data_IF_775537794599
#
_entry.id   IF_775537794599
#
_cell.length_a   1.000
_cell.length_b   1.000
_cell.length_c   1.000
_cell.angle_alpha   90.00
_cell.angle_beta   90.00
_cell.angle_gamma   90.00
#
_symmetry.space_group_name_H-M   'P 1'
#
loop_
_entity.id
_entity.type
_entity.pdbx_description
1 polymer ?
#
# COMPACT_ATOMS: atom_id res chain seq x y z
N UNK A 1 -8.96 -3.03 20.87
CA UNK A 1 -10.03 -2.81 20.64
C UNK A 1 -10.48 -3.52 18.81
N UNK A 2 -12.28 -3.87 18.86
CA UNK A 2 -12.36 -4.64 18.06
C UNK A 2 -12.51 -3.30 16.23
N UNK A 3 -12.91 -4.15 15.51
CA UNK A 3 -12.46 -3.34 14.35
C UNK A 3 -14.06 -3.46 13.56
N UNK A 4 -14.90 -2.98 13.09
CA UNK A 4 -15.89 -2.95 12.56
C UNK A 4 -15.59 -2.69 10.89
N UNK A 5 -16.05 -4.16 10.45
CA UNK A 5 -16.19 -4.03 8.60
C UNK A 5 -17.05 -4.25 7.69
N UNK A 6 -17.45 -3.10 7.07
CA UNK A 6 -18.65 -3.67 6.60
C UNK A 6 -17.96 -3.86 4.85
N UNK A 7 -18.76 -5.59 4.51
CA UNK A 7 -18.21 -6.11 3.42
C UNK A 7 -19.74 -5.91 2.10
N UNK A 8 -19.60 -5.55 1.09
CA UNK A 8 -20.24 -6.10 0.51
C UNK A 8 -20.31 -7.00 -0.22
N UNK A 9 -20.97 -7.37 -1.20
CA UNK A 9 -20.73 -8.64 -1.63
C UNK A 9 -19.44 -8.15 -2.82
N UNK A 10 -19.02 -9.57 -3.59
CA UNK A 10 -17.92 -9.36 -4.23
C UNK A 10 -16.60 -8.57 -3.23
N UNK A 11 -16.99 -8.13 -2.27
CA UNK A 11 -15.46 -7.00 -1.68
C UNK A 11 -14.55 -8.20 -0.95
N UNK A 12 -13.11 -7.45 -1.11
CA UNK A 12 -12.64 -8.47 -0.86
C UNK A 12 -11.59 -7.95 0.13
N UNK A 13 -11.45 -8.17 1.27
CA UNK A 13 -9.67 -7.74 2.59
C UNK A 13 -9.14 -9.26 2.34
N UNK A 14 -8.04 -8.91 2.74
CA UNK A 14 -6.58 -9.09 3.18
C UNK A 14 -6.39 -9.18 4.48
N UNK A 15 -6.60 -10.21 5.56
CA UNK A 15 -6.49 -10.10 6.78
C UNK A 15 -4.97 -10.99 6.94
N UNK A 16 -4.27 -10.53 7.62
CA UNK A 16 -3.12 -11.66 7.77
C UNK A 16 -2.12 -12.31 6.48
N UNK A 17 -1.97 -11.41 5.38
CA UNK A 17 -1.79 -11.99 4.39
C UNK A 17 -3.27 -13.47 3.56
N UNK A 18 -4.13 -13.66 4.19
CA UNK A 18 -5.19 -14.22 3.67
C UNK A 18 -6.68 -13.61 3.07
N UNK A 19 -6.77 -13.89 1.62
CA UNK A 19 -7.48 -12.69 0.94
C UNK A 19 -8.63 -13.73 1.18
N UNK A 20 -9.95 -12.73 1.86
CA UNK A 20 -11.31 -13.30 2.50
C UNK A 20 -12.27 -12.57 1.32
N UNK A 21 -12.93 -12.86 0.38
CA UNK A 21 -13.79 -12.39 -0.41
C UNK A 21 -15.63 -12.81 0.42
N UNK A 22 -16.05 -11.74 0.50
CA UNK A 22 -17.76 -11.63 0.85
C UNK A 22 -18.57 -11.99 -0.49
N UNK A 23 -18.72 -13.55 -0.71
CA UNK A 23 -19.45 -14.07 -1.77
C UNK A 23 -21.24 -14.01 -1.71
N UNK A 24 -21.86 -13.69 -0.48
CA UNK A 24 -23.24 -13.64 0.09
C UNK A 24 -23.78 -11.94 -0.13
N UNK A 25 -24.61 -11.77 0.60
CA UNK A 25 -25.25 -10.35 0.93
C UNK A 25 -24.32 -9.50 1.66
N UNK A 26 -24.13 -8.32 1.51
CA UNK A 26 -23.47 -7.27 2.48
C UNK A 26 -23.88 -7.18 3.97
N UNK A 27 -22.54 -7.50 4.57
CA UNK A 27 -22.27 -7.84 5.46
C UNK A 27 -21.43 -7.04 6.64
N UNK A 28 -21.43 -7.17 8.08
CA UNK A 28 -20.94 -6.29 8.82
C UNK A 28 -19.74 -7.36 9.50
N UNK A 29 -18.29 -7.29 9.85
CA UNK A 29 -17.55 -7.97 10.80
C UNK A 29 -17.15 -7.66 11.36
N UNK A 30 -16.66 -8.61 12.26
CA UNK A 30 -15.62 -7.29 13.72
C UNK A 30 -14.65 -8.36 14.27
N UNK A 31 -13.77 -7.62 14.03
CA UNK A 31 -12.18 -7.97 13.90
C UNK A 31 -12.10 -7.85 15.40
N UNK A 32 -11.63 -8.68 16.39
CA UNK A 32 -11.35 -8.86 17.92
C UNK A 32 -9.85 -8.62 18.36
N UNK A 33 -9.00 -9.47 17.37
CA UNK A 33 -7.48 -9.04 17.39
C UNK A 33 -6.88 -8.01 16.65
N UNK A 34 -6.17 -8.01 17.08
CA UNK A 34 -5.26 -6.99 16.08
C UNK A 34 -4.70 -7.88 14.82
N UNK A 35 -4.51 -7.72 13.93
CA UNK A 35 -4.20 -7.99 12.54
C UNK A 35 -3.46 -7.15 11.54
N UNK A 36 -3.04 -7.59 10.20
CA UNK A 36 -2.80 -6.74 9.28
C UNK A 36 -3.98 -7.19 8.20
N UNK A 37 -4.08 -5.62 8.23
CA UNK A 37 -5.69 -5.37 7.17
C UNK A 37 -5.45 -4.80 6.49
N UNK A 38 -5.90 -5.26 5.19
CA UNK A 38 -5.87 -4.55 3.94
C UNK A 38 -7.17 -4.75 3.12
N UNK A 39 -7.97 -3.59 2.77
CA UNK A 39 -9.45 -3.44 2.24
C UNK A 39 -8.75 -3.37 0.86
N UNK A 40 -9.95 -4.05 -0.04
CA UNK A 40 -9.54 -3.99 -1.19
C UNK A 40 -9.62 -2.80 -2.09
N UNK A 41 -9.89 -1.74 -1.71
CA UNK A 41 -9.57 0.09 -2.34
C UNK A 41 -8.29 0.19 -2.13
N UNK A 42 -7.36 -0.70 -1.41
CA UNK A 42 -5.72 -0.21 -0.91
C UNK A 42 -5.19 -1.55 -1.45
N UNK A 43 -6.07 -2.27 -2.01
CA UNK A 43 -4.90 -3.25 -2.83
C UNK A 43 -4.81 -3.34 -4.29
N UNK A 44 -2.78 -3.44 -4.43
CA UNK A 44 -2.90 -3.41 -5.89
C UNK A 44 -2.37 -4.45 -6.14
N UNK A 45 -2.61 -5.19 -7.88
CA UNK A 45 -2.61 -6.42 -7.80
C UNK A 45 -0.89 -5.88 -8.52
N UNK A 46 -0.05 -7.07 -8.48
CA UNK A 46 0.98 -7.36 -9.27
C UNK A 46 1.00 -6.76 -11.16
N UNK A 47 -0.31 -7.10 -11.38
CA UNK A 47 -0.80 -6.74 -12.89
C UNK A 47 -0.62 -5.17 -12.95
N UNK A 48 -0.98 -4.11 -12.35
CA UNK A 48 -1.61 -3.19 -12.14
C UNK A 48 -0.13 -2.34 -11.65
N UNK A 49 1.01 -2.86 -11.06
CA UNK A 49 1.92 -2.17 -10.61
C UNK A 49 3.07 -2.15 -11.68
N UNK A 50 2.82 -1.23 -12.50
CA UNK A 50 3.04 -1.18 -13.79
C UNK A 50 4.36 0.62 -13.77
N UNK A 51 3.78 1.03 -12.94
CA UNK A 51 4.59 2.38 -13.13
C UNK A 51 5.66 3.00 -12.04
N UNK A 52 6.66 3.49 -11.81
CA UNK A 52 7.43 3.34 -10.85
C UNK A 52 6.81 3.76 -9.60
N UNK A 53 5.30 4.56 -9.18
CA UNK A 53 5.19 5.22 -8.11
C UNK A 53 4.55 3.62 -7.38
N UNK A 54 3.67 3.01 -8.91
CA UNK A 54 2.80 1.91 -8.44
C UNK A 54 3.64 1.07 -7.99
N UNK A 55 5.01 0.78 -8.29
CA UNK A 55 6.06 -0.22 -7.90
C UNK A 55 6.11 -0.56 -6.69
N UNK A 56 6.51 1.13 -5.97
CA UNK A 56 6.94 1.47 -4.93
C UNK A 56 5.65 1.23 -3.80
N UNK A 57 4.97 1.29 -4.53
CA UNK A 57 3.02 1.19 -3.79
C UNK A 57 3.31 -0.26 -3.05
N UNK A 58 3.39 -0.94 -4.37
CA UNK A 58 3.47 -2.50 -4.70
C UNK A 58 4.47 -3.10 -3.28
N UNK A 59 5.44 -2.60 -3.45
CA UNK A 59 6.81 -3.29 -2.73
C UNK A 59 6.10 -3.11 -1.39
N UNK A 60 5.72 -1.60 -0.72
CA UNK A 60 5.43 -1.78 0.42
C UNK A 60 4.20 -1.94 0.90
N UNK A 61 3.55 -2.49 0.02
CA UNK A 61 1.59 -3.07 0.41
C UNK A 61 2.69 -5.20 0.83
N UNK A 62 3.58 -5.68 0.36
CA UNK A 62 4.21 -6.52 0.25
C UNK A 62 4.77 -6.68 1.64
N UNK A 63 6.00 -5.57 1.73
CA UNK A 63 6.35 -5.09 3.57
C UNK A 63 5.01 -5.48 4.18
N UNK A 64 4.09 -4.56 3.96
CA UNK A 64 2.99 -4.24 5.45
C UNK A 64 2.37 -5.78 5.50
N UNK A 65 2.00 -6.82 4.58
CA UNK A 65 1.54 -8.05 4.21
C UNK A 65 2.61 -9.25 4.82
N UNK A 66 4.06 -8.97 4.39
CA UNK A 66 4.42 -10.09 4.79
C UNK A 66 5.79 -9.80 5.59
N UNK A 67 5.65 -9.29 7.31
CA UNK A 67 6.45 -8.77 7.90
C UNK A 67 7.60 -9.76 8.07
N UNK A 68 7.52 -11.05 8.00
CA UNK A 68 8.83 -12.45 7.78
C UNK A 68 9.73 -12.12 6.45
N UNK A 69 9.14 -11.30 5.84
CA UNK A 69 9.84 -10.83 4.43
C UNK A 69 10.68 -9.90 4.25
N UNK A 70 10.69 -8.86 5.10
CA UNK A 70 10.83 -7.92 5.61
C UNK A 70 12.52 -7.63 4.89
N UNK A 71 13.06 -8.33 4.94
CA UNK A 71 14.36 -8.35 4.35
C UNK A 71 14.42 -8.30 2.84
N UNK A 72 13.40 -8.70 2.20
CA UNK A 72 13.24 -9.03 0.77
C UNK A 72 12.77 -7.79 0.38
N UNK A 73 11.72 -7.34 1.17
CA UNK A 73 10.79 -6.06 0.84
C UNK A 73 11.28 -4.58 0.83
N UNK A 74 11.81 -4.53 1.92
CA UNK A 74 11.92 -3.42 2.79
C UNK A 74 13.28 -2.66 2.45
N UNK A 75 14.04 -3.63 1.10
CA UNK A 75 14.73 -2.84 0.68
C UNK A 75 14.74 -2.67 -0.87
N UNK A 76 13.78 -3.10 -1.45
CA UNK A 76 13.24 -2.98 -2.57
C UNK A 76 12.44 -1.85 -2.68
N UNK A 77 11.41 -1.87 -1.52
CA UNK A 77 10.67 -0.40 -1.01
C UNK A 77 11.86 0.58 -1.48
N UNK A 78 12.38 1.03 -0.68
CA UNK A 78 13.69 1.32 -0.48
C UNK A 78 14.28 1.90 -1.40
N UNK A 79 14.45 1.46 -2.51
CA UNK A 79 15.25 1.63 -3.76
C UNK A 79 13.76 2.27 -4.87
N UNK A 80 13.06 1.66 -4.81
CA UNK A 80 11.91 2.23 -5.97
C UNK A 80 11.50 4.09 -5.16
N UNK A 81 11.62 4.10 -3.96
CA UNK A 81 11.84 5.47 -3.63
C UNK A 81 12.41 6.17 -3.98
N UNK A 82 13.83 5.61 -3.62
CA UNK A 82 15.53 6.95 -4.21
C UNK A 82 15.18 7.18 -5.46
N UNK A 83 14.99 5.68 -6.06
CA UNK A 83 14.31 6.33 -7.86
C UNK A 83 13.60 6.94 -8.25
N UNK A 84 12.48 6.96 -7.50
CA UNK A 84 11.52 8.00 -7.75
C UNK A 84 11.60 9.29 -7.46
N UNK A 85 12.00 9.43 -6.59
CA UNK A 85 12.91 10.99 -5.81
C UNK A 85 13.92 11.51 -6.70
N UNK A 86 14.45 10.55 -7.34
CA UNK A 86 15.52 11.19 -8.17
C UNK A 86 14.93 11.56 -9.56
N UNK A 87 14.35 10.91 -10.37
CA UNK A 87 13.36 11.08 -11.44
C UNK A 87 12.40 12.51 -11.59
N UNK A 88 11.86 12.24 -10.28
CA UNK A 88 10.76 13.52 -9.76
C UNK A 88 11.24 14.20 -8.94
N UNK A 89 11.81 14.89 -9.11
CA UNK A 89 12.21 15.89 -8.12
C UNK A 89 11.35 16.38 -7.20
N UNK A 90 9.71 17.20 -7.84
CA UNK A 90 9.34 17.53 -6.94
C UNK A 90 8.18 16.59 -5.52
N UNK A 91 8.46 14.88 -5.89
CA UNK A 91 7.66 13.63 -5.10
C UNK A 91 8.94 13.95 -3.63
N UNK A 92 9.61 15.16 -3.58
CA UNK A 92 10.83 14.56 -2.36
C UNK A 92 10.07 14.78 -1.22
N UNK A 93 9.21 15.57 -1.08
CA UNK A 93 8.20 15.65 0.50
C UNK A 93 8.05 14.35 0.44
N UNK A 94 6.93 13.97 -0.26
CA UNK A 94 6.26 13.03 -0.30
C UNK A 94 6.87 11.64 -0.05
N UNK A 95 8.47 11.41 -0.34
CA UNK A 95 8.65 10.42 -0.30
C UNK A 95 9.66 10.16 0.94
N UNK A 96 10.06 11.55 1.22
CA UNK A 96 10.68 11.31 3.08
C UNK A 96 9.79 10.87 3.75
N UNK A 97 8.57 11.37 3.81
CA UNK A 97 7.44 10.85 4.63
C UNK A 97 7.20 9.80 4.76
N UNK A 98 7.27 8.90 3.73
CA UNK A 98 7.27 7.75 3.20
C UNK A 98 8.07 6.76 4.10
N UNK A 99 9.64 7.20 3.63
CA UNK A 99 10.93 6.60 4.55
C UNK A 99 10.79 6.98 5.94
N UNK A 100 10.08 8.14 6.39
CA UNK A 100 10.09 8.15 7.94
C UNK A 100 9.24 7.25 8.51
N UNK A 101 7.83 7.16 8.30
CA UNK A 101 7.12 6.33 8.57
C UNK A 101 7.62 4.65 8.47
N UNK A 102 8.25 3.88 7.22
CA UNK A 102 8.94 2.77 7.12
C UNK A 102 10.06 2.61 8.07
N UNK A 103 11.18 4.03 8.72
CA UNK A 103 12.14 3.86 9.66
C UNK A 103 11.12 3.70 10.99
N UNK A 104 10.11 4.31 11.28
CA UNK A 104 9.24 3.96 12.35
C UNK A 104 8.82 2.91 13.37
N UNK A 105 8.91 1.83 11.93
CA UNK A 105 7.59 0.96 12.15
C UNK A 105 6.73 0.48 11.67
N UNK A 106 6.49 1.92 11.17
CA UNK A 106 4.29 2.74 10.71
C UNK A 106 4.54 2.14 9.20
N UNK A 107 4.03 0.95 8.59
CA UNK A 107 4.47 0.19 7.48
C UNK A 107 2.93 0.78 6.87
N UNK A 108 1.99 0.48 7.53
CA UNK A 108 0.47 1.26 6.65
C UNK A 108 0.55 2.85 6.69
N UNK A 109 1.25 3.57 7.35
CA UNK A 109 0.94 4.89 7.01
C UNK A 109 1.92 5.31 5.93
N UNK A 110 3.08 4.26 6.15
CA UNK A 110 3.77 4.86 4.67
C UNK A 110 3.09 4.29 3.32
N UNK A 111 2.31 3.05 3.20
CA UNK A 111 1.69 2.81 2.29
C UNK A 111 0.80 3.63 2.16
N UNK A 112 0.17 4.23 3.03
CA UNK A 112 -1.51 5.24 2.70
C UNK A 112 -0.89 6.33 2.42
N UNK A 113 0.61 6.70 2.74
CA UNK A 113 1.75 8.09 1.94
C UNK A 113 2.06 7.90 0.34
N UNK A 114 1.87 6.87 0.32
CA UNK A 114 2.36 6.35 -1.15
C UNK A 114 1.16 6.27 -1.74
N UNK A 115 -0.07 6.32 -1.98
CA UNK A 115 -1.25 6.81 -2.59
C UNK A 115 -0.81 8.17 -3.14
N UNK A 116 -0.22 8.98 -2.73
CA UNK A 116 0.08 10.58 -3.04
C UNK A 116 1.23 10.52 -4.16
N UNK A 117 1.88 9.32 -4.01
CA UNK A 117 2.70 9.01 -4.58
C UNK A 117 2.46 8.91 -6.29
N UNK A 118 1.68 7.91 -6.38
CA UNK A 118 0.44 7.53 -7.50
C UNK A 118 0.20 9.07 -8.24
N UNK A 119 -0.86 9.67 -6.98
CA UNK A 119 -1.47 10.63 -7.34
C UNK A 119 -0.34 11.91 -8.47
N UNK A 120 0.40 12.25 -7.61
CA UNK A 120 1.23 13.14 -7.96
C UNK A 120 2.52 12.27 -9.05
N UNK A 121 2.31 11.43 -9.63
CA UNK A 121 3.00 10.16 -10.45
C UNK A 121 1.87 10.70 -11.85
N UNK A 122 0.71 10.66 -11.23
CA UNK A 122 -0.43 10.67 -12.61
C UNK A 122 -0.37 12.08 -12.84
N UNK A 123 -0.22 13.11 -11.81
CA UNK A 123 -0.41 14.76 -12.38
C UNK A 123 0.48 15.05 -13.01
N UNK A 124 1.95 14.55 -13.04
CA UNK A 124 3.21 15.07 -13.51
C UNK A 124 3.06 14.35 -15.24
N UNK A 125 2.56 13.05 -15.56
CA UNK A 125 2.26 12.43 -16.76
C UNK A 125 1.85 13.49 -17.64
N UNK A 126 0.09 13.94 -17.02
CA UNK A 126 -0.07 14.68 -17.46
C UNK A 126 0.03 16.17 -17.64
N UNK A 127 0.84 16.46 -17.47
CA UNK A 127 1.60 17.67 -17.56
C UNK A 127 2.71 17.20 -19.17
N UNK A 128 3.33 16.28 -19.05
CA UNK A 128 4.10 15.77 -20.21
C UNK A 128 3.44 16.00 -21.77
N UNK A 129 1.93 15.63 -21.33
CA UNK A 129 1.18 14.62 -22.85
C UNK A 129 1.31 15.93 -24.03
#
# INVERSE_FOLDING_TARGET
MPLKLSLRRNEKVIINGVVVENIGDAATILVHNRGQLLRSKDILTLEDAVTPASRAYYALQCLYLFPEKADVYRPAAEQFLVDFAAAVATSRPIVEEIKTHVESGEIYQGLRAARRLIEHEREVLSHVA
#
